data_IF_727106983533
#
_entry.id   IF_727106983533
#
_cell.length_a   1.000
_cell.length_b   1.000
_cell.length_c   1.000
_cell.angle_alpha   90.00
_cell.angle_beta   90.00
_cell.angle_gamma   90.00
#
_symmetry.space_group_name_H-M   'P 1'
#
loop_
_entity.id
_entity.type
_entity.pdbx_description
1 polymer ?
#
# COMPACT_ATOMS: atom_id res chain seq x y z
N UNK A 1 45.36 23.34 41.40
CA UNK A 1 43.77 23.49 41.40
C UNK A 1 43.87 23.26 39.71
N UNK A 2 43.34 21.76 39.76
CA UNK A 2 42.84 21.89 37.63
C UNK A 2 41.59 21.57 38.49
N UNK A 3 40.37 22.60 37.53
CA UNK A 3 38.94 22.25 37.42
C UNK A 3 39.13 21.33 35.77
N UNK A 4 38.34 20.37 36.51
CA UNK A 4 38.22 19.54 35.26
C UNK A 4 36.83 19.20 34.90
N UNK A 5 36.22 20.57 34.06
CA UNK A 5 34.98 20.84 33.39
C UNK A 5 34.08 19.51 33.70
N UNK A 6 33.08 19.49 34.75
CA UNK A 6 31.60 18.57 34.69
C UNK A 6 30.73 19.04 33.78
N UNK A 7 30.90 20.22 32.80
CA UNK A 7 30.34 20.29 31.51
C UNK A 7 30.01 19.37 30.53
N UNK A 8 31.78 19.02 30.28
CA UNK A 8 31.84 17.85 29.25
C UNK A 8 30.17 16.42 29.77
N UNK A 9 30.30 15.66 30.83
CA UNK A 9 29.38 14.77 30.88
C UNK A 9 28.05 15.12 30.57
N UNK A 10 27.60 16.20 30.86
CA UNK A 10 26.40 16.65 30.93
C UNK A 10 25.77 16.62 29.09
N UNK A 11 27.00 16.94 28.30
CA UNK A 11 26.79 17.22 26.53
C UNK A 11 26.78 15.72 26.33
N UNK A 12 27.60 14.45 27.07
CA UNK A 12 27.42 13.31 26.47
C UNK A 12 25.91 12.90 27.18
N UNK A 13 25.03 13.30 27.75
CA UNK A 13 23.85 12.73 28.46
C UNK A 13 22.64 13.77 27.43
N UNK A 14 22.82 14.90 27.24
CA UNK A 14 21.77 15.28 25.93
C UNK A 14 22.34 14.67 24.66
N UNK A 15 22.91 13.73 24.35
CA UNK A 15 23.37 13.76 22.74
C UNK A 15 22.55 12.20 22.87
N UNK A 16 22.89 11.96 24.19
CA UNK A 16 22.57 9.97 23.95
C UNK A 16 20.63 10.11 24.27
N UNK A 17 20.23 11.19 24.64
CA UNK A 17 18.83 11.15 25.05
C UNK A 17 18.47 11.55 23.24
N UNK A 18 18.87 12.09 22.69
CA UNK A 18 18.84 12.68 21.01
C UNK A 18 18.74 11.26 19.91
N UNK A 19 19.57 10.14 20.72
CA UNK A 19 20.28 8.83 19.84
C UNK A 19 18.77 8.01 19.78
N UNK A 20 17.71 7.76 20.49
CA UNK A 20 16.45 6.74 20.39
C UNK A 20 15.21 7.54 19.61
N UNK A 21 15.13 7.62 18.14
CA UNK A 21 13.71 7.16 17.69
C UNK A 21 13.56 5.99 17.73
N UNK A 22 12.46 5.79 18.39
CA UNK A 22 11.93 4.50 18.28
C UNK A 22 11.12 4.36 16.68
N UNK A 23 12.31 4.06 16.11
CA UNK A 23 11.78 4.34 14.61
C UNK A 23 10.77 3.25 13.88
N UNK A 24 10.50 2.44 14.79
CA UNK A 24 10.12 1.19 13.86
C UNK A 24 8.48 0.55 13.41
N UNK A 25 7.67 1.16 14.35
CA UNK A 25 6.34 1.22 13.66
C UNK A 25 5.94 1.87 12.88
N UNK A 26 6.19 3.20 12.20
CA UNK A 26 6.15 4.07 11.17
C UNK A 26 6.55 3.73 9.81
N UNK A 27 7.57 3.21 9.70
CA UNK A 27 8.28 2.12 8.47
C UNK A 27 7.05 1.00 7.84
N UNK A 28 6.90 -0.03 8.94
CA UNK A 28 6.08 -0.90 8.88
C UNK A 28 4.53 -0.48 8.57
N UNK A 29 4.14 0.06 9.34
CA UNK A 29 2.39 0.80 9.05
C UNK A 29 2.54 1.66 7.60
N UNK A 30 3.41 2.58 7.03
CA UNK A 30 3.38 3.51 5.72
C UNK A 30 3.95 2.19 4.90
N UNK A 31 4.54 1.50 4.31
CA UNK A 31 4.34 0.52 3.56
C UNK A 31 3.60 -0.27 3.18
N UNK A 32 2.87 -0.64 3.98
CA UNK A 32 1.28 -1.18 4.38
C UNK A 32 -0.01 -0.48 3.78
N UNK A 33 0.37 0.87 4.50
CA UNK A 33 -0.91 2.27 3.93
C UNK A 33 -0.35 2.42 2.38
N UNK A 34 0.55 2.62 1.88
CA UNK A 34 0.80 2.74 0.59
C UNK A 34 0.68 1.71 -0.07
N UNK A 35 0.53 0.55 -0.20
CA UNK A 35 0.24 -1.16 -0.42
C UNK A 35 -1.83 -0.82 -0.76
N UNK A 36 -2.15 -0.56 0.79
CA UNK A 36 -3.79 -0.43 0.73
C UNK A 36 -4.44 0.55 0.14
N UNK A 37 -3.90 1.42 0.36
CA UNK A 37 -4.33 3.18 -0.58
C UNK A 37 -4.39 2.99 -2.61
N UNK A 38 -3.11 2.08 -2.88
CA UNK A 38 -3.11 1.27 -4.09
C UNK A 38 -3.83 0.73 -4.80
N UNK A 39 -4.30 -0.70 -3.63
CA UNK A 39 -5.33 -1.32 -3.82
C UNK A 39 -6.72 -0.70 -3.75
N UNK A 40 -7.33 0.01 -3.41
CA UNK A 40 -8.18 0.76 -3.17
C UNK A 40 -8.79 1.78 -4.48
N UNK A 41 -7.44 2.33 -4.96
CA UNK A 41 -7.12 2.88 -6.31
C UNK A 41 -7.82 1.66 -7.26
N UNK A 42 -7.37 0.45 -7.11
CA UNK A 42 -7.78 0.01 -8.53
C UNK A 42 -8.80 -0.48 -8.05
N UNK A 43 -9.88 -0.40 -7.10
CA UNK A 43 -11.02 -0.71 -6.88
C UNK A 43 -12.20 0.23 -8.03
N UNK A 44 -11.41 0.95 -8.89
CA UNK A 44 -11.89 2.28 -9.72
C UNK A 44 -12.02 1.73 -10.95
N UNK A 45 -11.37 0.49 -11.66
CA UNK A 45 -11.27 -0.40 -12.72
C UNK A 45 -12.95 -0.29 -13.69
N UNK A 46 -12.48 0.20 -14.90
CA UNK A 46 -13.75 0.28 -15.75
C UNK A 46 -14.44 -0.71 -15.32
N UNK A 47 -15.48 -0.74 -15.36
CA UNK A 47 -16.74 -1.44 -15.74
C UNK A 47 -17.19 -1.56 -16.95
N UNK A 48 -17.50 -3.63 -17.36
CA UNK A 48 -18.16 -3.28 -18.79
C UNK A 48 -19.49 -2.74 -19.04
N UNK A 49 -19.23 -1.90 -19.78
CA UNK A 49 -20.84 -1.03 -20.66
C UNK A 49 -22.54 -1.68 -20.08
N UNK A 50 -22.74 -0.70 -19.25
CA UNK A 50 -24.04 -1.61 -18.68
C UNK A 50 -24.66 -2.09 -19.80
N UNK A 51 -25.06 -2.64 -20.24
CA UNK A 51 -26.54 -3.22 -21.03
C UNK A 51 -27.37 -3.44 -20.32
N UNK A 52 -28.43 -3.12 -20.85
CA UNK A 52 -30.07 -3.16 -20.40
C UNK A 52 -30.48 -4.76 -20.37
N UNK A 53 -30.70 -5.39 -19.20
CA UNK A 53 -31.10 -6.58 -19.34
C UNK A 53 -32.35 -6.90 -19.78
N UNK A 54 -31.94 -7.70 -20.79
CA UNK A 54 -33.49 -8.65 -21.80
C UNK A 54 -34.37 -9.36 -20.89
N UNK A 55 -35.33 -9.66 -20.53
CA UNK A 55 -36.33 -10.31 -19.74
C UNK A 55 -36.11 -11.83 -19.59
N UNK A 56 -35.91 -12.51 -18.51
CA UNK A 56 -34.89 -13.51 -18.37
C UNK A 56 -36.01 -14.87 -19.17
N UNK A 57 -35.43 -15.23 -19.95
CA UNK A 57 -36.47 -16.08 -20.58
C UNK A 57 -36.21 -17.94 -19.92
N UNK A 58 -36.91 -18.40 -19.20
CA UNK A 58 -36.27 -19.88 -18.44
C UNK A 58 -36.56 -20.87 -20.25
N UNK A 59 -35.51 -21.51 -20.51
CA UNK A 59 -35.96 -22.72 -21.28
C UNK A 59 -34.80 -24.00 -20.63
N UNK A 60 -35.17 -25.16 -21.37
CA UNK A 60 -34.89 -26.35 -20.78
C UNK A 60 -33.27 -26.15 -21.18
N UNK A 61 -32.14 -27.45 -21.08
CA UNK A 61 -31.33 -27.98 -22.05
C UNK A 61 -31.78 -28.15 -23.18
N UNK A 62 -32.52 -28.97 -22.78
CA UNK A 62 -33.41 -29.72 -24.21
C UNK A 62 -33.90 -29.46 -25.35
N UNK A 63 -34.75 -27.94 -24.60
CA UNK A 63 -35.13 -27.23 -25.69
C UNK A 63 -34.00 -26.71 -26.63
N UNK A 64 -32.78 -25.96 -25.98
CA UNK A 64 -31.71 -25.41 -26.38
C UNK A 64 -30.47 -26.46 -27.34
N UNK A 65 -30.53 -27.72 -27.08
CA UNK A 65 -29.98 -28.57 -27.88
C UNK A 65 -30.66 -28.78 -29.03
N UNK A 66 -32.36 -28.64 -28.97
CA UNK A 66 -33.29 -29.12 -29.98
C UNK A 66 -32.74 -27.60 -31.03
N UNK A 67 -32.95 -26.54 -30.90
CA UNK A 67 -32.67 -25.68 -31.77
C UNK A 67 -31.54 -25.38 -31.81
N UNK A 68 -30.62 -25.34 -32.44
CA UNK A 68 -28.85 -24.98 -32.61
C UNK A 68 -28.80 -23.04 -32.94
N UNK A 69 -29.85 -23.01 -34.10
CA UNK A 69 -29.90 -21.48 -34.21
C UNK A 69 -30.11 -20.74 -32.76
N UNK A 70 -31.33 -21.09 -31.99
CA UNK A 70 -31.42 -20.53 -30.56
C UNK A 70 -30.30 -20.36 -29.84
N UNK A 71 -29.69 -21.62 -29.58
CA UNK A 71 -28.44 -21.83 -28.29
C UNK A 71 -27.40 -20.91 -28.92
N UNK A 72 -27.53 -20.74 -30.46
CA UNK A 72 -26.30 -19.73 -30.86
C UNK A 72 -25.94 -18.85 -30.56
N UNK A 73 -27.39 -18.11 -30.73
CA UNK A 73 -28.54 -16.33 -30.78
C UNK A 73 -27.93 -15.87 -29.13
N UNK A 74 -28.43 -17.09 -28.48
CA UNK A 74 -28.29 -17.02 -26.69
C UNK A 74 -27.19 -16.90 -26.34
N UNK A 75 -25.83 -17.75 -26.85
CA UNK A 75 -24.77 -17.50 -26.63
C UNK A 75 -23.97 -16.17 -26.85
N UNK A 76 -24.43 -15.78 -28.26
CA UNK A 76 -24.37 -14.15 -29.00
C UNK A 76 -24.51 -13.38 -27.79
N UNK A 77 -25.57 -13.56 -27.50
CA UNK A 77 -26.34 -12.44 -27.04
C UNK A 77 -25.68 -12.19 -25.97
N UNK A 78 -25.19 -13.47 -25.19
CA UNK A 78 -24.45 -13.89 -23.37
C UNK A 78 -23.51 -13.36 -23.77
N UNK A 79 -22.17 -13.52 -24.83
CA UNK A 79 -21.46 -12.62 -24.59
C UNK A 79 -21.50 -10.73 -25.26
N UNK A 80 -21.79 -10.62 -26.08
CA UNK A 80 -22.39 -8.94 -25.85
C UNK A 80 -22.09 -8.53 -24.64
N UNK A 81 -23.71 -9.24 -24.06
CA UNK A 81 -23.85 -8.51 -22.41
C UNK A 81 -22.88 -9.01 -21.92
N UNK A 82 -21.55 -9.56 -21.95
CA UNK A 82 -20.41 -10.20 -21.11
C UNK A 82 -20.80 -11.16 -19.63
N UNK A 83 -21.88 -11.78 -19.79
CA UNK A 83 -22.37 -12.09 -18.70
C UNK A 83 -21.89 -13.84 -18.53
N UNK A 84 -21.05 -13.48 -17.68
CA UNK A 84 -19.93 -14.52 -17.95
C UNK A 84 -20.88 -16.02 -17.07
N UNK A 85 -21.78 -15.88 -16.46
CA UNK A 85 -22.87 -16.48 -15.70
C UNK A 85 -23.40 -17.51 -16.77
N UNK A 86 -23.93 -16.72 -17.65
CA UNK A 86 -24.90 -17.09 -19.02
C UNK A 86 -23.56 -18.28 -20.05
N UNK A 87 -22.60 -17.46 -20.18
CA UNK A 87 -21.40 -17.98 -20.84
C UNK A 87 -20.83 -19.29 -20.77
N UNK A 88 -21.03 -19.11 -19.28
CA UNK A 88 -20.38 -21.01 -18.73
C UNK A 88 -21.27 -21.76 -18.58
N UNK A 89 -22.48 -21.31 -18.66
CA UNK A 89 -23.87 -22.77 -18.99
C UNK A 89 -24.07 -23.03 -20.19
N UNK A 90 -23.72 -21.38 -21.16
CA UNK A 90 -24.18 -21.99 -22.68
C UNK A 90 -23.25 -22.67 -23.27
N UNK A 91 -22.25 -22.10 -22.98
CA UNK A 91 -20.64 -23.05 -23.72
C UNK A 91 -20.37 -24.19 -23.99
N UNK A 92 -20.77 -25.18 -22.79
CA UNK A 92 -20.87 -26.34 -23.13
C UNK A 92 -21.66 -27.02 -23.68
N UNK A 93 -23.24 -26.56 -23.53
CA UNK A 93 -24.14 -27.25 -23.97
C UNK A 93 -23.61 -26.86 -26.16
N UNK A 94 -23.25 -25.28 -26.28
CA UNK A 94 -22.67 -25.40 -27.85
C UNK A 94 -21.86 -25.99 -28.26
N UNK A 95 -21.15 -26.15 -27.40
CA UNK A 95 -19.75 -27.58 -28.31
C UNK A 95 -20.23 -28.49 -27.95
N UNK A 96 -21.52 -29.45 -27.83
CA UNK A 96 -22.52 -30.20 -27.69
C UNK A 96 -22.96 -30.23 -29.13
N UNK A 97 -23.26 -29.23 -29.67
CA UNK A 97 -23.38 -29.13 -31.15
C UNK A 97 -22.30 -29.88 -31.82
N UNK A 98 -22.74 -30.58 -33.58
CA UNK A 98 -21.89 -30.96 -34.27
C UNK A 98 -20.83 -29.58 -34.78
N UNK A 99 -19.67 -30.11 -35.44
CA UNK A 99 -18.68 -29.12 -35.80
C UNK A 99 -19.25 -27.90 -36.50
N UNK A 100 -20.01 -28.41 -37.89
CA UNK A 100 -20.45 -27.63 -38.86
C UNK A 100 -21.80 -27.22 -38.51
N UNK A 101 -22.09 -26.79 -37.43
CA UNK A 101 -23.05 -25.83 -37.03
C UNK A 101 -22.50 -25.44 -35.85
N UNK A 102 -20.97 -25.12 -35.84
CA UNK A 102 -20.77 -24.38 -34.51
C UNK A 102 -19.67 -22.93 -35.52
N UNK A 103 -20.27 -22.02 -34.78
CA UNK A 103 -19.01 -20.66 -35.18
C UNK A 103 -17.79 -20.83 -34.54
N UNK A 104 -16.78 -21.43 -34.89
CA UNK A 104 -15.46 -21.08 -34.28
C UNK A 104 -14.86 -19.83 -33.97
N UNK A 105 -15.14 -19.25 -34.21
CA UNK A 105 -14.83 -17.34 -33.57
C UNK A 105 -15.68 -16.93 -32.16
N UNK A 106 -16.96 -17.87 -32.56
CA UNK A 106 -17.88 -17.65 -31.09
C UNK A 106 -17.74 -18.37 -30.26
N UNK A 107 -17.23 -19.96 -30.39
CA UNK A 107 -16.73 -20.81 -29.43
C UNK A 107 -15.24 -20.28 -28.78
N UNK A 108 -14.59 -19.67 -29.30
CA UNK A 108 -13.21 -19.25 -28.84
C UNK A 108 -13.62 -18.12 -28.00
N UNK A 109 -14.04 -17.09 -28.39
CA UNK A 109 -14.03 -16.04 -28.00
C UNK A 109 -14.99 -15.59 -26.37
N UNK A 110 -16.16 -16.84 -26.85
CA UNK A 110 -16.81 -17.31 -25.60
C UNK A 110 -16.08 -17.81 -24.61
N UNK A 111 -15.02 -18.57 -24.87
CA UNK A 111 -14.09 -19.62 -24.28
C UNK A 111 -13.28 -18.20 -23.16
N UNK A 112 -13.01 -17.28 -23.83
CA UNK A 112 -12.30 -16.31 -23.27
C UNK A 112 -12.41 -15.39 -22.12
N UNK A 113 -13.74 -15.10 -21.99
CA UNK A 113 -14.63 -14.69 -20.72
C UNK A 113 -14.83 -15.53 -19.78
N UNK A 114 -14.63 -16.58 -20.21
CA UNK A 114 -14.74 -18.17 -19.03
C UNK A 114 -13.06 -17.89 -18.34
N UNK A 115 -12.01 -18.51 -19.23
CA UNK A 115 -10.63 -18.41 -18.80
C UNK A 115 -10.66 -17.09 -18.07
N UNK A 116 -10.91 -15.61 -18.29
CA UNK A 116 -10.33 -14.49 -17.51
C UNK A 116 -11.26 -14.24 -16.24
N UNK A 117 -12.47 -14.81 -16.47
CA UNK A 117 -13.05 -14.70 -14.98
C UNK A 117 -12.30 -16.38 -14.11
N UNK A 118 -11.98 -17.25 -14.72
CA UNK A 118 -11.16 -18.20 -13.57
C UNK A 118 -10.04 -17.86 -12.90
N UNK A 119 -9.36 -16.10 -13.94
CA UNK A 119 -7.99 -15.95 -13.88
C UNK A 119 -6.78 -16.23 -14.32
N UNK A 120 -7.60 -17.44 -15.64
CA UNK A 120 -6.32 -17.56 -16.85
C UNK A 120 -6.18 -16.89 -17.48
N UNK A 121 -5.47 -15.47 -17.66
CA UNK A 121 -5.67 -14.58 -17.79
C UNK A 121 -4.72 -14.42 -19.92
N UNK A 122 -3.48 -15.20 -19.20
CA UNK A 122 -2.11 -15.59 -19.93
C UNK A 122 -2.87 -16.49 -21.34
N UNK A 123 -3.66 -17.19 -20.93
CA UNK A 123 -4.23 -18.58 -21.71
C UNK A 123 -5.67 -17.72 -22.89
N UNK A 124 -6.41 -16.65 -21.78
CA UNK A 124 -7.28 -15.74 -22.26
C UNK A 124 -6.51 -14.66 -23.86
N UNK A 125 -5.46 -14.15 -23.23
CA UNK A 125 -4.62 -13.66 -24.01
C UNK A 125 -4.08 -14.14 -25.64
N UNK A 126 -3.81 -15.50 -25.35
CA UNK A 126 -3.03 -16.61 -26.19
C UNK A 126 -4.68 -16.26 -27.35
N UNK A 127 -5.60 -16.82 -26.54
CA UNK A 127 -7.04 -17.22 -27.69
C UNK A 127 -7.26 -15.75 -28.61
N UNK A 128 -7.20 -14.68 -27.51
CA UNK A 128 -7.91 -13.52 -28.34
C UNK A 128 -7.00 -13.19 -29.63
N UNK A 129 -5.36 -13.13 -29.47
CA UNK A 129 -4.59 -13.14 -30.25
C UNK A 129 -4.74 -13.69 -31.38
N UNK A 130 -5.06 -15.32 -31.04
CA UNK A 130 -5.15 -16.68 -32.49
C UNK A 130 -6.48 -16.25 -33.14
N UNK A 131 -7.61 -15.20 -32.40
CA UNK A 131 -8.57 -14.87 -33.07
C UNK A 131 -8.34 -13.38 -33.96
N UNK A 132 -7.58 -12.72 -33.61
CA UNK A 132 -7.20 -11.11 -33.77
C UNK A 132 -6.34 -11.75 -35.79
N UNK A 133 -5.30 -12.47 -35.04
CA UNK A 133 -4.41 -13.19 -36.13
C UNK A 133 -5.16 -13.99 -37.49
N UNK A 134 -6.87 -13.92 -37.64
CA UNK A 134 -7.21 -14.63 -38.69
C UNK A 134 -8.25 -13.41 -38.95
N UNK A 135 -8.88 -12.57 -38.23
CA UNK A 135 -9.45 -11.16 -38.71
C UNK A 135 -8.76 -9.74 -37.23
N UNK A 136 -7.79 -9.29 -38.13
CA UNK A 136 -7.62 -8.60 -37.55
C UNK A 136 -8.42 -6.98 -37.16
N UNK A 137 -9.14 -6.72 -37.99
CA UNK A 137 -10.52 -5.73 -37.90
C UNK A 137 -11.55 -6.16 -36.79
N UNK A 138 -11.54 -7.29 -35.94
CA UNK A 138 -12.65 -7.60 -35.34
C UNK A 138 -12.44 -7.05 -33.88
N UNK A 139 -13.02 -5.37 -34.24
CA UNK A 139 -13.39 -4.64 -32.86
C UNK A 139 -13.43 -5.32 -31.67
N UNK A 140 -14.60 -6.07 -31.38
CA UNK A 140 -15.10 -6.39 -30.37
C UNK A 140 -13.89 -7.29 -29.61
N UNK A 141 -13.11 -8.44 -30.03
CA UNK A 141 -11.75 -9.16 -29.83
C UNK A 141 -11.08 -8.36 -29.24
N UNK A 142 -10.59 -7.57 -30.05
CA UNK A 142 -9.73 -6.61 -29.60
C UNK A 142 -9.87 -5.73 -28.77
N UNK A 143 -10.65 -5.03 -28.24
CA UNK A 143 -11.42 -4.78 -26.99
C UNK A 143 -11.70 -5.61 -25.63
N UNK A 144 -11.89 -7.14 -25.73
CA UNK A 144 -11.38 -7.93 -24.84
C UNK A 144 -10.29 -8.14 -24.55
N UNK A 145 -9.16 -8.04 -25.86
CA UNK A 145 -7.74 -8.22 -25.46
C UNK A 145 -7.15 -7.03 -24.73
N UNK A 146 -7.69 -5.82 -25.10
CA UNK A 146 -7.21 -4.88 -24.19
C UNK A 146 -7.87 -4.93 -22.43
N UNK A 147 -9.22 -5.30 -22.58
CA UNK A 147 -9.35 -5.12 -21.02
C UNK A 147 -8.62 -6.66 -20.02
N UNK A 148 -8.42 -7.82 -21.02
CA UNK A 148 -7.55 -8.95 -20.39
C UNK A 148 -6.30 -8.12 -20.05
N UNK A 149 -5.65 -7.86 -21.25
CA UNK A 149 -4.01 -7.48 -20.65
C UNK A 149 -3.99 -6.00 -19.83
N UNK A 150 -5.32 -5.20 -19.53
CA UNK A 150 -5.50 -4.34 -18.14
C UNK A 150 -5.35 -4.91 -17.01
N UNK A 151 -6.10 -6.33 -17.08
CA UNK A 151 -6.18 -6.72 -16.00
C UNK A 151 -5.37 -7.58 -15.59
N UNK A 152 -4.60 -8.19 -16.34
CA UNK A 152 -3.16 -8.33 -16.25
C UNK A 152 -1.82 -8.05 -15.90
N UNK A 153 -2.25 -6.69 -15.89
CA UNK A 153 -1.08 -5.63 -15.19
C UNK A 153 -0.41 -5.01 -16.85
N UNK A 154 -0.65 -5.99 -17.55
CA UNK A 154 0.08 -5.44 -19.20
C UNK A 154 -0.19 -3.77 -19.37
N UNK A 155 -0.39 -2.87 -19.08
CA UNK A 155 -1.25 -1.69 -19.02
C UNK A 155 -0.73 -0.78 -20.04
N UNK A 156 0.80 -1.14 -20.97
CA UNK A 156 1.10 -0.44 -21.97
C UNK A 156 0.61 -1.59 -23.29
N UNK A 157 0.64 -2.41 -23.31
CA UNK A 157 0.13 -3.38 -24.33
C UNK A 157 -1.42 -3.04 -24.37
N UNK A 158 -2.11 -3.22 -23.83
CA UNK A 158 -3.36 -2.38 -23.13
C UNK A 158 -3.64 -0.94 -24.16
N UNK A 159 -2.69 -0.36 -23.94
CA UNK A 159 -3.15 1.65 -24.31
C UNK A 159 -2.52 1.47 -25.77
N UNK A 160 -2.28 0.28 -26.53
CA UNK A 160 -1.62 -0.15 -27.63
C UNK A 160 -3.14 -0.40 -28.12
N UNK A 161 -3.67 -1.36 -28.09
CA UNK A 161 -5.12 -2.20 -28.27
C UNK A 161 -5.78 -1.07 -28.44
N UNK A 162 -6.53 -0.47 -27.29
CA UNK A 162 -7.25 1.32 -27.23
C UNK A 162 -6.91 1.89 -28.32
N UNK A 163 -5.77 2.17 -28.65
CA UNK A 163 -5.30 3.11 -29.16
C UNK A 163 -5.52 2.51 -30.99
N UNK A 164 -5.34 1.54 -30.85
CA UNK A 164 -5.69 1.02 -32.38
C UNK A 164 -7.45 0.85 -32.77
N UNK A 165 -8.08 0.48 -31.69
CA UNK A 165 -9.28 0.63 -31.52
C UNK A 165 -10.16 1.92 -32.33
N UNK A 166 -9.30 3.34 -31.27
CA UNK A 166 -9.70 4.15 -31.86
C UNK A 166 -9.30 4.68 -33.35
N UNK A 167 -8.66 4.47 -33.95
CA UNK A 167 -8.60 4.30 -35.27
C UNK A 167 -9.94 3.67 -36.76
N UNK A 168 -10.64 2.58 -35.56
CA UNK A 168 -11.68 1.89 -36.34
C UNK A 168 -12.38 3.26 -37.16
N UNK A 169 -12.93 3.03 -38.44
CA UNK A 169 -13.90 4.32 -38.74
C UNK A 169 -15.34 4.07 -37.77
N UNK A 170 -16.14 4.79 -37.83
CA UNK A 170 -17.61 5.06 -37.49
C UNK A 170 -17.74 4.09 -36.40
N UNK A 171 -17.01 4.76 -35.36
CA UNK A 171 -17.36 4.12 -34.00
C UNK A 171 -18.50 4.39 -33.26
N UNK A 172 -19.52 3.73 -33.04
CA UNK A 172 -20.69 4.20 -32.26
C UNK A 172 -20.59 5.39 -31.19
N UNK A 173 -21.00 6.50 -30.45
CA UNK A 173 -20.25 7.38 -29.87
C UNK A 173 -20.36 6.60 -28.41
N UNK A 174 -21.47 5.34 -27.67
CA UNK A 174 -20.52 5.34 -26.36
C UNK A 174 -19.70 4.36 -26.75
N UNK A 175 -19.24 3.62 -27.39
CA UNK A 175 -18.40 2.89 -27.81
C UNK A 175 -16.98 3.77 -27.39
N UNK A 176 -17.07 5.08 -28.38
CA UNK A 176 -16.14 5.93 -28.40
C UNK A 176 -15.51 6.41 -27.13
N UNK A 177 -16.76 6.96 -26.10
CA UNK A 177 -16.93 7.32 -24.95
C UNK A 177 -16.13 6.67 -23.95
N UNK A 178 -16.68 4.96 -23.59
CA UNK A 178 -16.10 3.92 -23.56
C UNK A 178 -14.37 3.66 -23.90
N UNK A 179 -14.24 3.89 -24.47
CA UNK A 179 -12.56 3.99 -25.18
C UNK A 179 -12.27 5.16 -24.59
N UNK A 180 -12.67 6.36 -24.52
CA UNK A 180 -12.35 7.71 -23.98
C UNK A 180 -11.98 7.53 -21.96
N UNK A 181 -13.38 6.91 -21.68
CA UNK A 181 -13.29 6.46 -20.47
C UNK A 181 -11.75 5.29 -20.11
N UNK A 182 -11.50 4.60 -20.58
CA UNK A 182 -10.77 3.72 -20.68
C UNK A 182 -9.25 4.39 -20.82
N UNK A 183 -8.59 4.77 -21.64
CA UNK A 183 -7.79 5.57 -21.83
C UNK A 183 -7.56 6.45 -20.87
N UNK A 184 -8.44 7.09 -20.16
CA UNK A 184 -7.92 8.03 -18.96
C UNK A 184 -7.74 6.77 -18.10
N UNK A 185 -8.38 6.19 -17.25
CA UNK A 185 -8.19 5.02 -16.61
C UNK A 185 -6.46 4.63 -17.11
N UNK A 186 -6.23 4.44 -17.92
CA UNK A 186 -5.12 3.73 -18.53
C UNK A 186 -3.68 4.93 -18.23
N UNK A 187 -3.87 6.12 -18.73
CA UNK A 187 -3.37 7.34 -18.49
C UNK A 187 -3.06 7.16 -16.71
N UNK A 188 -4.09 7.60 -15.71
CA UNK A 188 -3.70 7.87 -14.53
C UNK A 188 -3.22 6.61 -13.81
N UNK A 189 -3.21 4.75 -14.62
CA UNK A 189 -2.57 4.14 -13.98
C UNK A 189 -0.96 4.58 -14.03
N UNK A 190 -0.65 5.07 -14.93
CA UNK A 190 0.72 5.67 -15.64
C UNK A 190 0.89 7.22 -14.74
N UNK A 191 0.26 8.02 -14.12
CA UNK A 191 0.43 9.16 -13.66
C UNK A 191 1.57 8.92 -12.31
N UNK A 192 1.74 10.03 -11.78
CA UNK A 192 2.28 10.32 -10.62
C UNK A 192 1.05 9.89 -9.31
N UNK A 193 1.34 8.94 -8.55
CA UNK A 193 0.58 9.25 -7.35
C UNK A 193 1.21 10.16 -5.86
N UNK A 194 0.48 11.12 -5.77
CA UNK A 194 0.99 11.78 -4.60
C UNK A 194 -0.09 12.23 -3.54
N UNK A 195 0.64 11.78 -2.29
CA UNK A 195 -0.07 12.35 -1.22
C UNK A 195 0.52 12.96 -0.58
N UNK A 196 -0.09 13.60 0.67
CA UNK A 196 0.34 14.69 1.77
C UNK A 196 -0.93 14.37 2.96
N UNK A 197 0.24 14.65 4.23
CA UNK A 197 -0.73 14.87 5.36
C UNK A 197 0.08 15.99 6.04
N UNK A 198 -0.21 16.48 6.71
CA UNK A 198 0.12 17.59 7.97
C UNK A 198 -0.87 17.63 9.10
N UNK A 199 -0.04 17.36 10.42
CA UNK A 199 -1.22 17.45 11.49
C UNK A 199 -0.06 18.50 12.59
N UNK A 200 -0.97 19.14 13.65
CA UNK A 200 -0.86 19.96 14.53
C UNK A 200 0.25 19.03 15.67
N UNK A 201 0.78 19.21 16.15
CA UNK A 201 1.96 18.59 17.19
C UNK A 201 2.36 18.88 18.76
N UNK A 202 1.62 18.80 20.01
CA UNK A 202 1.85 19.76 21.08
C UNK A 202 2.28 18.36 21.77
N UNK A 203 3.82 18.15 21.85
CA UNK A 203 4.43 17.33 22.90
C UNK A 203 5.35 17.77 24.06
N UNK A 204 4.31 16.87 25.14
CA UNK A 204 4.81 17.71 26.28
C UNK A 204 6.19 17.03 27.05
N UNK A 205 6.83 16.10 26.37
CA UNK A 205 8.20 15.89 26.80
C UNK A 205 8.97 15.04 25.37
N UNK A 206 9.15 16.16 24.45
CA UNK A 206 9.68 16.71 23.33
C UNK A 206 11.66 16.12 23.67
N UNK A 207 12.10 16.33 24.84
CA UNK A 207 13.27 15.92 24.61
C UNK A 207 13.53 14.21 25.51
N UNK A 208 12.00 13.72 25.63
CA UNK A 208 11.79 12.44 26.41
C UNK A 208 12.34 11.82 27.32
N UNK A 209 12.02 12.98 28.29
CA UNK A 209 12.55 12.62 30.42
C UNK A 209 12.30 11.53 30.21
N UNK A 210 12.94 10.84 31.28
CA UNK A 210 12.25 9.44 31.90
C UNK A 210 11.46 10.05 32.83
N UNK A 211 10.10 9.45 32.94
CA UNK A 211 9.26 9.63 34.37
C UNK A 211 10.01 9.00 35.82
N UNK A 212 10.93 8.43 36.05
CA UNK A 212 11.60 8.12 37.39
C UNK A 212 12.86 9.36 36.76
N UNK A 213 12.67 10.86 37.51
CA UNK A 213 13.58 11.65 37.91
C UNK A 213 15.12 11.17 38.30
N UNK A 214 15.34 10.76 39.11
CA UNK A 214 16.08 10.04 40.14
C UNK A 214 16.87 8.71 39.85
N UNK A 215 18.05 8.32 39.92
CA UNK A 215 18.94 6.86 39.70
C UNK A 215 19.64 7.06 40.19
N UNK A 216 19.54 6.32 41.67
CA UNK A 216 21.25 6.38 42.89
C UNK A 216 21.28 8.26 42.46
N UNK A 217 23.12 8.57 42.04
CA UNK A 217 23.40 10.25 41.94
C UNK A 217 23.10 10.57 40.96
N UNK A 218 22.38 9.71 40.33
CA UNK A 218 21.81 10.84 38.92
C UNK A 218 20.42 11.39 39.27
N UNK A 219 20.53 12.32 38.09
CA UNK A 219 19.35 13.28 38.20
C UNK A 219 18.52 13.86 36.65
N UNK A 220 17.89 13.16 36.31
CA UNK A 220 17.71 13.12 34.67
C UNK A 220 16.89 15.01 34.89
N UNK A 221 16.51 15.43 33.28
CA UNK A 221 16.28 16.57 33.10
C UNK A 221 14.65 15.98 32.84
N UNK A 222 14.12 17.70 33.24
CA UNK A 222 12.82 17.68 33.15
C UNK A 222 11.93 17.70 31.99
N UNK A 223 10.48 17.24 31.74
CA UNK A 223 10.07 17.31 30.21
C UNK A 223 9.99 18.59 29.99
N UNK A 224 10.82 18.88 28.52
CA UNK A 224 9.98 19.72 27.19
C UNK A 224 9.06 19.84 26.81
N UNK A 225 8.18 20.81 26.90
CA UNK A 225 7.20 20.81 25.53
C UNK A 225 7.60 21.61 24.81
N UNK A 226 6.95 21.19 23.38
CA UNK A 226 7.25 22.11 22.48
C UNK A 226 6.13 21.61 21.18
N UNK A 227 6.25 22.88 20.06
CA UNK A 227 4.62 22.94 19.60
C UNK A 227 5.37 22.88 18.20
N UNK A 228 4.55 22.50 17.05
CA UNK A 228 5.48 21.75 15.60
C UNK A 228 3.95 21.45 15.13
N UNK A 229 4.88 21.21 13.72
CA UNK A 229 3.72 20.70 12.60
C UNK A 229 4.70 19.29 12.13
N UNK A 230 3.68 18.05 12.34
CA UNK A 230 3.97 16.83 11.71
C UNK A 230 3.71 16.87 10.50
N UNK A 231 4.39 16.12 9.43
CA UNK A 231 4.32 15.87 8.12
C UNK A 231 4.95 14.84 7.44
N UNK A 232 3.68 14.35 6.41
CA UNK A 232 4.22 13.52 5.03
C UNK A 232 3.99 13.75 4.00
N UNK A 233 5.30 13.30 3.14
CA UNK A 233 4.83 13.50 1.73
C UNK A 233 5.44 11.88 1.27
N UNK A 234 4.42 11.66 0.01
CA UNK A 234 5.05 10.58 -0.76
C UNK A 234 4.53 10.99 -2.38
N UNK A 235 5.37 10.52 -3.10
CA UNK A 235 5.26 10.53 -4.84
C UNK A 235 5.43 9.37 -5.18
N UNK A 236 4.96 8.61 -5.62
CA UNK A 236 5.34 7.15 -6.67
C UNK A 236 4.45 7.04 -7.46
N UNK A 237 5.39 6.15 -8.65
CA UNK A 237 5.28 6.16 -9.87
C UNK A 237 5.59 5.24 -10.86
N UNK A 238 4.29 4.23 -11.17
CA UNK A 238 4.88 2.63 -11.90
C UNK A 238 4.96 2.81 -13.68
N UNK A 239 5.81 2.70 -14.32
CA UNK A 239 6.29 3.02 -15.68
C UNK A 239 6.30 1.57 -16.29
N UNK A 240 5.25 1.20 -16.84
CA UNK A 240 5.01 -0.18 -17.40
C UNK A 240 5.80 0.18 -18.50
N UNK A 241 7.09 -0.73 -18.93
CA UNK A 241 8.26 -1.33 -19.78
C UNK A 241 8.03 -2.35 -20.92
N UNK A 242 7.72 -3.98 -20.71
CA UNK A 242 6.94 -4.87 -21.51
C UNK A 242 6.22 -5.48 -20.50
N UNK A 243 4.96 -6.12 -21.14
CA UNK A 243 4.02 -6.75 -20.52
C UNK A 243 3.90 -6.56 -19.41
N UNK A 244 4.62 -7.87 -18.43
CA UNK A 244 3.99 -7.33 -16.90
C UNK A 244 5.42 -6.65 -16.05
N UNK A 245 6.48 -6.23 -16.71
CA UNK A 245 7.26 -5.88 -16.20
C UNK A 245 7.45 -4.36 -16.45
N UNK A 246 7.55 -3.83 -15.10
CA UNK A 246 7.46 -2.39 -15.09
C UNK A 246 8.72 -1.24 -14.24
N UNK A 247 9.27 -0.20 -14.08
CA UNK A 247 9.76 0.28 -13.45
C UNK A 247 8.84 0.86 -12.26
N UNK A 248 9.14 1.11 -10.91
CA UNK A 248 8.76 1.59 -10.14
C UNK A 248 9.60 2.36 -9.34
N UNK A 249 9.12 3.85 -8.90
CA UNK A 249 9.73 4.91 -8.70
C UNK A 249 8.80 5.07 -7.51
N UNK A 250 9.69 5.49 -6.26
CA UNK A 250 9.25 6.05 -5.33
C UNK A 250 9.94 7.02 -4.24
N UNK A 251 9.48 8.38 -3.73
CA UNK A 251 10.31 9.30 -3.00
C UNK A 251 9.14 9.21 -1.82
N UNK A 252 9.62 9.75 -0.89
CA UNK A 252 8.49 9.93 0.47
C UNK A 252 9.68 11.22 1.76
N UNK A 253 8.88 11.46 2.32
CA UNK A 253 9.29 12.63 2.95
C UNK A 253 8.54 12.74 4.17
N UNK A 254 9.15 12.41 5.42
CA UNK A 254 8.31 12.67 6.46
C UNK A 254 8.84 13.38 7.80
N UNK A 255 8.43 13.85 8.87
CA UNK A 255 9.11 14.33 9.26
C UNK A 255 8.18 15.64 10.80
N UNK A 256 8.38 16.05 11.76
CA UNK A 256 8.44 17.07 12.57
C UNK A 256 9.18 18.43 12.40
N UNK A 257 8.70 19.69 12.32
CA UNK A 257 9.52 20.88 12.50
C UNK A 257 8.69 21.53 14.04
N UNK A 258 9.27 21.65 14.71
CA UNK A 258 8.90 22.35 16.23
C UNK A 258 8.98 23.94 15.90
N UNK A 259 8.21 24.87 15.84
CA UNK A 259 8.41 26.78 16.13
C UNK A 259 9.44 26.75 17.50
N UNK A 260 9.29 25.94 18.59
CA UNK A 260 9.91 26.93 19.87
C UNK A 260 11.37 25.43 20.11
N UNK A 261 11.47 24.46 19.37
CA UNK A 261 12.68 23.49 20.00
C UNK A 261 12.93 23.31 18.31
N UNK A 262 13.37 23.78 17.85
CA UNK A 262 14.57 23.39 16.49
C UNK A 262 15.75 22.54 16.48
N UNK A 263 15.94 22.23 17.97
CA UNK A 263 17.21 21.04 18.14
C UNK A 263 16.51 19.31 18.21
N UNK A 264 14.87 19.77 18.17
CA UNK A 264 14.23 18.47 18.01
C UNK A 264 13.59 18.41 16.53
N UNK A 265 13.98 19.00 15.80
CA UNK A 265 13.41 18.85 14.60
C UNK A 265 14.01 17.68 13.78
N UNK A 266 12.94 16.97 12.56
CA UNK A 266 13.09 15.65 12.54
C UNK A 266 12.68 15.68 10.87
N UNK A 267 13.55 15.37 10.34
CA UNK A 267 13.14 14.95 8.35
C UNK A 267 13.89 13.70 8.33
N UNK A 268 13.92 12.94 7.78
CA UNK A 268 13.77 11.40 6.78
C UNK A 268 13.20 11.81 4.86
N UNK A 269 14.27 11.26 4.36
CA UNK A 269 14.16 11.80 3.12
C UNK A 269 14.36 10.37 2.25
N UNK A 270 13.40 9.92 1.62
CA UNK A 270 13.90 8.32 1.21
C UNK A 270 13.58 7.98 -0.63
N UNK A 271 14.27 7.63 -1.68
CA UNK A 271 14.14 7.69 -2.48
C UNK A 271 14.38 6.27 -2.63
N UNK A 272 13.49 5.38 -3.70
CA UNK A 272 13.67 3.71 -4.26
C UNK A 272 13.14 4.18 -5.63
N UNK A 273 14.25 2.82 -6.01
CA UNK A 273 13.43 2.91 -7.45
C UNK A 273 14.01 1.24 -7.85
N UNK A 274 13.38 0.69 -8.89
CA UNK A 274 13.41 -0.55 -9.42
C UNK A 274 12.77 -1.09 -10.17
N UNK A 275 12.95 -2.48 -10.68
CA UNK A 275 11.98 -3.47 -11.15
C UNK A 275 10.56 -4.00 -10.59
N UNK A 276 9.60 -3.80 -11.30
CA UNK A 276 8.58 -4.24 -10.39
C UNK A 276 7.96 -5.74 -11.82
N UNK A 277 7.55 -6.95 -11.22
CA UNK A 277 6.73 -7.53 -12.22
C UNK A 277 5.47 -7.80 -11.77
N UNK A 278 4.59 -7.46 -12.36
CA UNK A 278 2.57 -7.52 -12.05
C UNK A 278 2.31 -8.52 -12.90
N UNK A 279 0.59 -8.67 -12.34
CA UNK A 279 -0.08 -9.94 -12.55
C UNK A 279 -1.25 -9.81 -12.64
N UNK A 280 -2.18 -10.18 -12.80
CA UNK A 280 -4.36 -10.34 -11.95
C UNK A 280 -3.60 -10.04 -11.12
N UNK A 281 -2.80 -11.32 -10.20
CA UNK A 281 -3.38 -11.27 -8.76
C UNK A 281 -2.16 -10.98 -8.05
N UNK A 282 -0.98 -11.29 -8.42
CA UNK A 282 0.42 -10.74 -7.64
C UNK A 282 1.01 -9.79 -8.30
N UNK A 283 1.68 -8.88 -7.73
CA UNK A 283 3.03 -7.98 -7.44
C UNK A 283 4.14 -8.30 -6.81
N UNK A 284 5.18 -8.12 -7.83
CA UNK A 284 6.72 -8.54 -6.78
C UNK A 284 7.47 -7.47 -7.19
N UNK A 285 8.03 -6.40 -6.75
CA UNK A 285 9.04 -5.49 -7.05
C UNK A 285 10.10 -5.77 -5.70
N UNK A 286 11.66 -5.27 -6.52
CA UNK A 286 12.89 -5.14 -5.91
C UNK A 286 13.46 -3.84 -6.46
N UNK A 287 13.58 -2.90 -4.95
CA UNK A 287 13.86 -1.55 -5.12
C UNK A 287 15.13 -1.53 -4.37
N UNK A 288 16.38 -0.78 -4.76
CA UNK A 288 17.69 -0.17 -4.27
C UNK A 288 16.96 0.62 -3.22
N UNK A 289 17.67 1.15 -2.27
CA UNK A 289 16.84 2.33 -1.44
C UNK A 289 17.89 3.55 -1.14
N UNK A 290 18.26 4.76 -1.06
CA UNK A 290 18.70 5.46 -0.10
C UNK A 290 17.65 6.65 0.52
N UNK A 291 18.17 6.58 2.09
CA UNK A 291 17.52 7.17 2.83
C UNK A 291 18.42 8.09 3.96
N UNK A 292 17.68 9.39 3.77
CA UNK A 292 18.62 10.44 4.42
C UNK A 292 17.67 11.20 5.88
N UNK A 293 18.44 11.29 6.94
CA UNK A 293 17.79 11.88 8.06
C UNK A 293 18.16 13.11 8.49
N UNK A 294 17.71 13.89 8.69
CA UNK A 294 18.24 15.33 9.39
C UNK A 294 17.88 15.31 10.73
N UNK A 295 18.27 16.04 11.60
CA UNK A 295 17.90 15.87 12.84
C UNK A 295 18.60 16.73 13.65
N UNK A 296 17.57 17.75 14.59
CA UNK A 296 18.06 19.27 15.21
C UNK A 296 19.07 20.34 13.77
N UNK A 297 18.14 19.88 12.57
CA UNK A 297 18.70 20.64 11.89
C UNK A 297 19.45 20.27 10.72
N UNK A 298 20.71 19.02 11.32
CA UNK A 298 22.05 18.91 10.90
C UNK A 298 21.44 17.58 10.56
N UNK A 299 22.56 17.09 9.44
CA UNK A 299 22.73 15.33 8.58
C UNK A 299 22.92 14.58 9.88
N UNK A 300 22.24 13.68 10.23
CA UNK A 300 22.17 13.11 11.34
C UNK A 300 22.38 11.32 11.00
N UNK A 301 21.62 11.25 10.07
CA UNK A 301 22.41 9.35 9.62
C UNK A 301 21.76 9.12 7.99
N UNK A 302 22.42 8.70 7.49
CA UNK A 302 21.89 7.95 5.72
C UNK A 302 22.30 6.55 5.88
N UNK A 303 21.22 5.77 4.93
CA UNK A 303 21.13 3.84 5.00
C UNK A 303 20.72 3.98 3.54
N UNK A 304 21.62 3.49 2.94
CA UNK A 304 21.18 2.68 1.75
C UNK A 304 21.26 1.11 2.24
N UNK A 305 20.56 0.81 0.99
CA UNK A 305 20.05 -0.39 0.80
C UNK A 305 19.32 -1.55 -0.07
N UNK A 306 18.06 -2.23 0.15
CA UNK A 306 17.29 -2.74 -0.74
C UNK A 306 16.19 -3.13 -0.13
N UNK A 307 14.95 -2.79 -0.85
CA UNK A 307 13.62 -3.95 -0.67
C UNK A 307 12.71 -4.73 -1.43
N UNK A 308 12.38 -5.83 -0.84
CA UNK A 308 11.64 -6.68 -1.76
C UNK A 308 10.30 -6.37 -0.94
N UNK A 309 9.36 -6.04 -2.09
CA UNK A 309 7.75 -5.98 -1.90
C UNK A 309 7.16 -7.15 -2.81
N UNK A 310 6.18 -8.24 -1.68
CA UNK A 310 5.10 -8.75 -2.43
C UNK A 310 3.88 -8.93 -1.93
N UNK A 311 3.17 -8.43 -2.90
CA UNK A 311 1.46 -8.56 -2.83
C UNK A 311 0.78 -9.87 -3.79
N UNK A 312 0.07 -10.21 -3.25
CA UNK A 312 -1.15 -11.27 -3.93
C UNK A 312 -2.42 -11.09 -3.21
N UNK A 313 -3.39 -11.12 -3.93
CA UNK A 313 -4.50 -10.96 -4.29
C UNK A 313 -4.67 -12.87 -4.02
N UNK A 314 -5.31 -13.52 -2.94
CA UNK A 314 -5.46 -14.45 -2.55
C UNK A 314 -7.38 -14.93 -2.82
N UNK A 315 -8.38 -14.02 -2.80
CA UNK A 315 -9.43 -13.76 -3.18
C UNK A 315 -10.04 -12.19 -3.52
N UNK A 316 -11.12 -12.15 -4.20
CA UNK A 316 -11.60 -10.86 -3.87
C UNK A 316 -12.12 -9.85 -2.94
N UNK A 317 -11.49 -10.77 -1.41
CA UNK A 317 -11.69 -10.17 -0.26
C UNK A 317 -10.64 -10.09 0.39
N UNK A 318 -9.60 -11.17 0.14
CA UNK A 318 -8.44 -11.38 0.70
C UNK A 318 -6.98 -10.78 -0.11
N UNK A 319 -6.23 -10.01 0.34
CA UNK A 319 -5.10 -9.83 0.01
C UNK A 319 -3.44 -9.64 0.76
N UNK A 320 -2.69 -10.37 0.77
CA UNK A 320 -1.34 -10.62 1.22
C UNK A 320 -0.50 -9.67 0.99
N UNK A 321 0.35 -9.19 1.92
CA UNK A 321 1.40 -8.02 1.51
C UNK A 321 2.62 -8.14 2.35
N UNK A 322 3.73 -8.70 1.48
CA UNK A 322 5.11 -8.92 2.40
C UNK A 322 5.96 -7.89 2.04
N UNK A 323 6.77 -7.63 2.96
CA UNK A 323 8.29 -6.83 2.63
C UNK A 323 9.38 -7.22 3.23
N UNK A 324 10.55 -7.45 2.70
CA UNK A 324 11.78 -7.57 3.22
C UNK A 324 13.10 -6.65 2.83
N UNK A 325 13.33 -5.88 3.93
CA UNK A 325 14.39 -4.70 3.91
C UNK A 325 15.63 -4.69 4.80
N UNK A 326 16.68 -4.60 3.73
CA UNK A 326 17.86 -4.90 4.34
C UNK A 326 18.88 -3.59 3.92
N UNK A 327 19.61 -3.02 4.73
CA UNK A 327 20.15 -1.97 4.76
C UNK A 327 21.54 -1.41 5.55
N UNK A 328 22.26 -0.63 5.43
CA UNK A 328 23.37 -0.80 6.20
C UNK A 328 23.20 1.29 6.93
N UNK A 329 22.70 1.29 7.73
CA UNK A 329 22.71 2.85 8.37
C UNK A 329 24.41 3.55 8.81
N UNK A 330 24.45 4.59 8.60
CA UNK A 330 25.92 5.50 8.71
C UNK A 330 25.61 6.19 9.50
N UNK A 331 25.80 7.07 10.66
CA UNK A 331 25.48 8.24 11.50
C UNK A 331 26.55 9.11 10.97
N UNK A 332 26.68 10.62 11.30
CA UNK A 332 27.67 11.53 11.05
C UNK A 332 28.64 11.84 12.25
N UNK A 333 27.85 11.76 13.68
CA UNK A 333 28.83 11.97 14.37
C UNK A 333 28.72 10.52 15.53
N UNK A 334 27.64 10.54 15.57
CA UNK A 334 27.49 8.64 16.33
C UNK A 334 27.39 7.13 15.90
N UNK A 335 29.90 7.45 15.66
CA UNK A 335 29.58 6.38 14.70
C UNK A 335 29.70 4.82 15.59
N UNK A 336 29.45 4.72 16.95
CA UNK A 336 28.61 3.30 17.05
C UNK A 336 27.96 3.10 17.04
N UNK A 337 26.44 3.88 16.62
CA UNK A 337 25.19 3.47 16.18
C UNK A 337 25.46 3.04 14.68
N UNK A 338 26.34 2.99 14.07
CA UNK A 338 26.70 2.06 12.60
C UNK A 338 26.22 0.75 12.92
N UNK A 339 25.73 0.19 11.49
CA UNK A 339 25.37 -1.04 11.44
C UNK A 339 24.43 -1.64 10.58
N UNK A 340 24.16 -2.58 10.49
CA UNK A 340 23.16 -3.41 9.48
C UNK A 340 21.77 -3.23 9.89
N UNK A 341 20.56 -2.70 9.38
CA UNK A 341 19.04 -2.55 9.48
C UNK A 341 18.73 -3.60 8.77
N UNK A 342 17.87 -4.78 9.15
CA UNK A 342 16.61 -5.66 8.60
C UNK A 342 15.53 -5.78 9.02
N UNK A 343 14.59 -5.75 8.17
CA UNK A 343 13.49 -5.81 8.80
C UNK A 343 12.39 -6.59 7.56
N UNK A 344 11.62 -7.21 8.31
CA UNK A 344 10.43 -8.32 7.62
C UNK A 344 9.18 -8.07 8.37
N UNK A 345 7.99 -8.07 7.28
CA UNK A 345 6.47 -7.54 7.29
C UNK A 345 5.68 -8.64 6.66
N UNK A 346 4.82 -9.05 7.16
CA UNK A 346 3.65 -10.04 6.25
C UNK A 346 1.98 -9.56 6.99
N UNK A 347 1.50 -9.00 6.18
CA UNK A 347 0.08 -8.55 6.57
C UNK A 347 -1.20 -9.15 5.52
N UNK A 348 -1.93 -9.21 6.08
CA UNK A 348 -3.44 -9.80 5.68
C UNK A 348 -4.95 -8.42 5.57
N UNK A 349 -4.96 -8.11 4.53
CA UNK A 349 -6.31 -7.26 4.66
C UNK A 349 -7.48 -8.42 3.96
N UNK A 350 -8.50 -7.57 4.97
CA UNK A 350 -9.79 -8.72 4.88
C UNK A 350 -10.71 -7.68 4.50
N UNK A 351 -11.29 -7.64 3.31
CA UNK A 351 -12.26 -6.34 2.90
C UNK A 351 -13.87 -7.66 3.24
N UNK A 352 -14.77 -6.75 4.10
CA UNK A 352 -15.70 -7.41 3.89
C UNK A 352 -16.91 -7.26 2.95
N UNK A 353 -16.43 -5.96 2.77
CA UNK A 353 -17.33 -4.66 1.79
C UNK A 353 -16.47 -3.53 1.54
N UNK A 354 -17.01 -2.97 0.17
CA UNK A 354 -16.20 -1.88 -0.32
C UNK A 354 -16.01 -0.28 0.53
N UNK A 355 -16.97 -0.22 2.04
CA UNK A 355 -16.66 0.55 2.81
C UNK A 355 -16.28 -0.32 3.94
N UNK A 356 -15.93 -1.48 4.30
CA UNK A 356 -15.01 -1.87 5.31
C UNK A 356 -13.78 -3.20 5.48
N UNK A 357 -13.05 -2.71 6.01
CA UNK A 357 -11.80 -3.71 5.84
C UNK A 357 -11.04 -3.98 7.50
N UNK A 358 -10.44 -4.87 7.00
CA UNK A 358 -9.36 -5.31 8.68
C UNK A 358 -7.87 -5.52 7.91
N UNK A 359 -6.98 -5.15 8.87
CA UNK A 359 -6.05 -5.57 8.78
C UNK A 359 -5.42 -6.49 9.77
N UNK A 360 -4.45 -7.26 9.26
CA UNK A 360 -4.09 -8.33 10.54
C UNK A 360 -2.33 -8.50 9.87
N UNK A 361 -1.32 -7.85 10.78
CA UNK A 361 -0.01 -7.83 10.67
C UNK A 361 0.59 -8.41 11.92
N UNK A 362 2.08 -8.88 11.33
CA UNK A 362 3.38 -9.36 12.01
C UNK A 362 4.44 -8.76 10.92
N UNK A 363 5.13 -8.27 12.02
CA UNK A 363 6.79 -7.78 11.62
C UNK A 363 7.79 -8.46 12.65
N UNK A 364 9.13 -8.32 11.86
CA UNK A 364 10.18 -8.45 13.46
C UNK A 364 11.22 -7.86 12.31
N UNK A 365 12.69 -7.53 13.27
CA UNK A 365 13.78 -7.07 12.51
C UNK A 365 15.13 -7.07 13.61
N UNK A 366 15.58 -6.63 13.06
CA UNK A 366 17.06 -6.16 14.19
C UNK A 366 18.12 -5.15 13.53
N UNK A 367 18.52 -4.74 14.06
CA UNK A 367 19.36 -3.47 14.39
C UNK A 367 20.30 -3.72 15.06
N UNK A 368 21.83 -4.04 14.15
CA UNK A 368 23.03 -4.68 14.37
C UNK A 368 24.11 -3.55 14.35
N UNK A 369 24.02 -3.09 15.42
CA UNK A 369 25.22 -1.73 15.67
C UNK A 369 26.13 -1.95 16.19
N UNK A 370 27.64 -1.48 16.43
CA UNK A 370 28.86 -1.59 16.72
C UNK A 370 28.61 -1.63 18.13
N UNK A 371 28.12 -0.73 18.99
CA UNK A 371 27.56 -0.37 20.37
C UNK A 371 26.62 -1.84 20.58
N UNK A 372 26.25 -3.07 21.06
CA UNK A 372 26.04 -3.92 21.23
C UNK A 372 24.46 -3.33 22.27
N UNK A 373 24.73 -2.44 23.13
CA UNK A 373 23.78 -1.66 24.01
C UNK A 373 22.66 -0.79 23.07
N UNK A 374 23.22 -0.64 21.92
CA UNK A 374 22.18 -0.21 21.14
C UNK A 374 21.61 -1.03 19.83
N UNK A 375 22.12 -2.52 19.67
CA UNK A 375 21.92 -3.32 18.93
C UNK A 375 20.86 -4.28 19.22
N UNK A 376 19.56 -4.65 18.89
CA UNK A 376 18.50 -5.27 19.20
C UNK A 376 17.67 -5.89 18.38
N UNK A 377 16.96 -6.85 18.74
CA UNK A 377 16.20 -7.30 17.39
C UNK A 377 14.44 -7.22 18.04
N UNK A 378 13.57 -6.95 17.47
CA UNK A 378 12.04 -6.87 17.82
C UNK A 378 11.40 -7.91 16.85
N UNK A 379 10.21 -8.10 17.22
CA UNK A 379 8.77 -8.70 16.89
C UNK A 379 7.69 -7.60 17.22
N UNK A 380 6.52 -7.79 16.15
CA UNK A 380 5.35 -6.92 16.43
C UNK A 380 4.43 -7.75 15.81
N UNK A 381 3.18 -7.48 16.34
CA UNK A 381 1.79 -7.61 16.16
C UNK A 381 1.23 -6.87 16.22
N UNK A 382 0.02 -6.28 15.20
CA UNK A 382 -1.14 -5.64 14.70
C UNK A 382 -2.27 -5.91 14.13
N UNK A 383 -2.99 -4.85 14.47
CA UNK A 383 -4.83 -5.47 13.87
C UNK A 383 -5.22 -3.71 13.80
N UNK A 384 -6.15 -3.90 12.63
CA UNK A 384 -6.61 -2.62 12.05
C UNK A 384 -7.96 -3.01 11.84
N UNK A 385 -8.84 -1.88 12.07
CA UNK A 385 -10.08 -2.20 11.22
C UNK A 385 -10.44 -0.44 10.78
N UNK A 386 -10.90 -0.80 9.82
CA UNK A 386 -11.50 0.79 8.86
C UNK A 386 -13.14 0.51 8.36
N UNK A 387 -13.98 1.84 8.54
CA UNK A 387 -15.27 1.50 7.76
C UNK A 387 -15.57 2.70 7.42
N UNK A 388 -16.24 2.75 6.64
CA UNK A 388 -17.06 4.38 6.26
C UNK A 388 -18.69 3.86 6.26
N UNK A 389 -19.40 4.43 6.93
CA UNK A 389 -20.65 4.39 7.51
C UNK A 389 -21.54 5.44 6.56
N UNK A 390 -22.60 3.91 6.16
CA UNK A 390 -23.56 4.45 4.78
C UNK A 390 -24.53 5.46 5.32
N UNK A 391 -24.98 4.90 6.89
CA UNK A 391 -26.65 5.59 7.23
C UNK A 391 -25.27 7.18 7.94
N UNK A 392 -24.09 7.14 8.42
CA UNK A 392 -23.23 8.70 8.48
C UNK A 392 -23.18 9.57 7.71
N UNK A 393 -23.80 9.25 6.23
CA UNK A 393 -23.45 10.59 4.86
C UNK A 393 -22.04 10.88 5.07
N UNK A 394 -21.02 9.91 5.01
CA UNK A 394 -19.66 9.96 4.74
C UNK A 394 -19.14 10.01 5.86
N UNK A 395 -19.47 9.73 6.98
CA UNK A 395 -18.58 9.33 8.60
C UNK A 395 -17.21 8.11 8.29
N UNK A 396 -16.20 8.20 8.55
CA UNK A 396 -15.20 7.45 8.26
C UNK A 396 -14.45 7.26 9.46
N UNK A 397 -14.55 6.10 10.49
CA UNK A 397 -13.65 5.74 11.33
C UNK A 397 -12.51 4.76 11.33
N UNK A 398 -11.65 4.75 12.11
CA UNK A 398 -10.30 3.63 12.30
C UNK A 398 -10.14 3.58 13.45
N UNK A 399 -10.09 2.10 13.97
CA UNK A 399 -8.82 1.56 14.89
C UNK A 399 -7.92 0.97 14.48
N UNK A 400 -6.85 1.34 15.17
CA UNK A 400 -5.45 0.87 14.83
C UNK A 400 -4.56 0.38 16.22
N UNK A 401 -4.57 -1.07 16.17
CA UNK A 401 -3.52 -1.36 17.38
C UNK A 401 -2.01 -2.06 16.83
N UNK A 402 -1.36 -2.33 17.56
CA UNK A 402 -0.28 -2.83 17.52
C UNK A 402 0.76 -3.23 19.02
N UNK A 403 1.43 -4.37 19.11
CA UNK A 403 2.46 -4.61 20.41
C UNK A 403 3.56 -4.85 19.48
N UNK A 404 4.70 -4.42 20.11
CA UNK A 404 5.82 -4.35 19.66
C UNK A 404 7.03 -5.07 21.18
N UNK A 405 7.72 -6.23 20.83
CA UNK A 405 8.72 -6.76 22.22
C UNK A 405 10.10 -6.30 21.42
N UNK A 406 10.99 -5.68 21.59
CA UNK A 406 12.32 -5.72 21.91
C UNK A 406 13.57 -5.94 22.67
N UNK A 407 14.25 -6.36 22.22
CA UNK A 407 15.17 -7.12 22.97
C UNK A 407 16.51 -6.48 22.69
N UNK A 408 16.98 -5.87 23.45
CA UNK A 408 18.69 -5.22 23.33
C UNK A 408 19.69 -6.78 23.84
N UNK A 409 21.28 -6.08 22.88
CA UNK A 409 22.12 -7.35 22.52
C UNK A 409 22.83 -7.28 23.67
N UNK A 410 23.23 -6.00 24.18
CA UNK A 410 24.24 -5.76 25.36
C UNK A 410 23.72 -4.60 26.67
N UNK A 411 24.18 -4.80 27.06
CA UNK A 411 24.17 -3.84 28.77
C UNK A 411 24.97 -2.23 28.50
N UNK A 412 23.78 -1.32 29.13
CA UNK A 412 24.18 -0.17 29.02
C UNK A 412 25.17 -0.02 30.22
N UNK A 413 25.55 1.46 30.32
CA UNK A 413 25.97 2.03 31.50
C UNK A 413 25.55 1.34 32.78
N UNK A 414 24.39 1.70 32.69
CA UNK A 414 23.52 0.92 34.20
C UNK A 414 23.43 -0.24 34.35
N UNK A 415 24.58 -1.46 33.85
CA UNK A 415 24.39 -2.56 33.62
C UNK A 415 22.88 -3.66 32.93
N UNK A 416 22.17 -2.87 32.48
CA UNK A 416 20.98 -3.58 32.43
C UNK A 416 20.89 -3.79 30.58
N UNK A 417 20.42 -5.19 30.56
CA UNK A 417 20.24 -5.49 29.13
C UNK A 417 18.55 -4.99 28.95
N UNK A 418 18.35 -3.82 28.03
CA UNK A 418 17.64 -3.39 27.82
C UNK A 418 16.28 -4.56 27.24
N UNK A 419 14.77 -4.44 26.96
CA UNK A 419 13.58 -5.32 27.13
C UNK A 419 12.47 -4.40 26.94
N UNK A 420 12.08 -3.83 26.02
CA UNK A 420 10.74 -3.58 26.31
C UNK A 420 9.55 -4.13 25.05
N UNK A 421 8.45 -3.41 25.81
CA UNK A 421 7.49 -3.67 25.38
C UNK A 421 6.26 -2.78 25.12
N UNK A 422 6.05 -2.49 23.44
CA UNK A 422 5.37 -1.46 23.25
C UNK A 422 4.06 -1.30 22.82
N UNK A 423 2.98 -0.66 23.54
CA UNK A 423 1.76 -0.69 23.09
C UNK A 423 1.51 0.66 22.50
N UNK A 424 0.37 0.29 21.50
CA UNK A 424 0.36 1.28 21.00
C UNK A 424 -1.21 1.31 20.53
N UNK A 425 -2.15 2.56 20.57
CA UNK A 425 -3.53 1.92 19.64
C UNK A 425 -4.27 3.73 19.26
N UNK A 426 -4.14 3.62 18.30
CA UNK A 426 -4.92 4.83 17.32
C UNK A 426 -6.35 4.98 16.96
N UNK A 427 -7.54 5.81 16.79
CA UNK A 427 -8.53 5.92 17.14
C UNK A 427 -8.48 6.94 16.17
N UNK A 428 -9.33 6.89 14.99
CA UNK A 428 -9.53 8.36 13.99
C UNK A 428 -10.81 8.21 13.81
N UNK A 429 -11.47 9.21 13.64
CA UNK A 429 -13.08 9.83 12.60
C UNK A 429 -12.92 10.90 11.74
N UNK A 430 -13.11 10.94 10.76
CA UNK A 430 -12.84 11.73 9.37
C UNK A 430 -14.72 11.94 9.02
N UNK A 431 -14.92 13.05 8.29
CA UNK A 431 -16.60 13.34 7.78
C UNK A 431 -16.08 14.29 6.70
N UNK A 432 -16.93 13.41 5.29
CA UNK A 432 -16.72 13.75 3.94
C UNK A 432 -17.11 15.34 4.00
N UNK A 433 -18.00 15.53 4.44
CA UNK A 433 -18.97 16.56 4.71
C UNK A 433 -18.13 18.00 4.81
N UNK A 434 -16.42 17.28 5.61
CA UNK A 434 -15.68 18.29 6.22
C UNK A 434 -14.42 18.96 5.14
N UNK A 435 -14.84 17.68 4.29
CA UNK A 435 -13.34 17.97 3.20
C UNK A 435 -13.79 19.12 2.00
N UNK A 436 -12.56 19.79 1.97
CA UNK A 436 -12.55 20.89 1.08
C UNK A 436 -11.44 21.09 0.31
N UNK A 437 -11.55 21.12 -1.04
CA UNK A 437 -10.65 21.42 -2.30
C UNK A 437 -10.13 19.97 -1.88
N UNK A 438 -10.71 18.85 -1.78
CA UNK A 438 -9.96 17.32 -1.33
C UNK A 438 -8.95 17.32 -0.46
N UNK A 439 -9.06 18.33 0.75
CA UNK A 439 -8.65 18.48 2.13
C UNK A 439 -9.57 17.83 3.21
N UNK A 440 -9.28 16.77 3.48
CA UNK A 440 -10.28 15.77 4.49
C UNK A 440 -9.38 16.08 6.00
N UNK A 441 -9.99 17.01 6.67
CA UNK A 441 -9.97 16.65 8.28
C UNK A 441 -10.11 15.33 9.20
N UNK A 442 -9.36 15.14 10.02
CA UNK A 442 -10.14 13.74 10.86
C UNK A 442 -9.08 13.92 12.17
N UNK A 443 -9.81 13.71 13.12
CA UNK A 443 -9.49 13.94 14.40
C UNK A 443 -8.81 12.58 14.95
N UNK A 444 -7.83 12.26 15.43
CA UNK A 444 -7.08 11.37 15.77
C UNK A 444 -6.48 11.31 17.21
N UNK A 445 -6.76 9.95 18.17
CA UNK A 445 -6.48 9.66 19.26
C UNK A 445 -5.73 8.50 19.15
N UNK A 446 -4.24 9.37 19.95
CA UNK A 446 -3.50 7.75 20.06
C UNK A 446 -3.03 7.47 21.68
N UNK A 447 -2.56 6.74 22.04
CA UNK A 447 -1.76 6.37 23.11
C UNK A 447 -0.73 4.92 22.92
N UNK A 448 0.31 5.67 23.26
CA UNK A 448 1.51 4.51 23.68
C UNK A 448 1.88 4.42 24.99
N UNK A 449 2.21 3.13 25.26
CA UNK A 449 3.10 2.64 26.29
C UNK A 449 4.33 1.74 26.12
N UNK A 450 5.31 2.40 26.96
CA UNK A 450 6.16 1.65 26.69
C UNK A 450 6.70 0.67 28.14
N UNK A 451 6.32 -0.33 28.45
CA UNK A 451 6.67 -0.96 29.61
C UNK A 451 8.44 -1.55 28.99
N UNK A 452 9.22 -1.40 30.26
CA UNK A 452 10.68 -1.36 29.82
C UNK A 452 11.17 -1.99 31.56
N UNK A 453 12.29 -2.58 31.67
CA UNK A 453 12.81 -3.44 32.49
C UNK A 453 13.96 -1.94 32.97
N UNK A 454 14.21 -0.94 31.94
CA UNK A 454 14.96 0.07 32.05
C UNK A 454 14.10 1.43 32.35
N UNK A 455 14.69 1.86 33.53
CA UNK A 455 13.96 3.18 34.31
C UNK A 455 13.46 4.02 33.26
N UNK A 456 14.93 4.36 32.42
CA UNK A 456 14.59 5.96 31.66
C UNK A 456 13.69 5.37 30.42
N UNK A 457 13.49 4.24 30.02
CA UNK A 457 12.38 4.24 29.14
C UNK A 457 10.86 3.73 29.32
N UNK A 458 10.61 3.53 30.22
CA UNK A 458 8.86 3.31 30.53
C UNK A 458 8.39 4.79 30.50
N UNK A 459 7.57 4.64 29.60
CA UNK A 459 6.75 5.79 29.35
C UNK A 459 5.31 5.61 28.58
N UNK A 460 4.39 6.23 28.99
CA UNK A 460 3.21 6.36 28.87
C UNK A 460 2.76 7.92 28.44
N UNK A 461 2.13 8.04 26.39
CA UNK A 461 2.21 9.03 26.02
C UNK A 461 0.22 8.90 25.53
N UNK A 462 -0.39 10.07 25.26
CA UNK A 462 -1.54 10.28 25.16
C UNK A 462 -1.32 11.38 24.08
N UNK A 463 -1.76 11.09 22.56
CA UNK A 463 -1.92 12.83 22.00
C UNK A 463 -3.61 12.79 21.58
N UNK A 464 -3.91 13.93 21.36
CA UNK A 464 -5.91 14.23 20.81
C UNK A 464 -5.26 15.22 19.72
N UNK A 465 -5.46 15.01 18.33
CA UNK A 465 -4.70 15.74 17.19
C UNK A 465 -5.30 15.65 16.17
N UNK A 466 -5.60 16.84 15.19
CA UNK A 466 -6.61 17.00 14.18
C UNK A 466 -5.14 16.74 13.04
N UNK A 467 -5.54 15.92 11.85
CA UNK A 467 -5.08 15.86 10.84
C UNK A 467 -5.52 16.11 9.38
N UNK A 468 -5.03 16.49 8.54
CA UNK A 468 -5.72 16.97 7.26
C UNK A 468 -4.58 15.97 5.93
N UNK A 469 -5.38 15.31 5.63
CA UNK A 469 -4.79 14.55 4.22
C UNK A 469 -5.18 14.56 3.19
N UNK A 470 -4.88 15.17 1.64
CA UNK A 470 -4.86 15.12 0.66
C UNK A 470 -4.01 13.89 -0.13
N UNK A 471 -4.92 13.74 -1.32
CA UNK A 471 -4.82 12.87 -1.99
C UNK A 471 -4.63 13.53 -3.51
N UNK A 472 -3.81 13.54 -4.43
CA UNK A 472 -3.60 14.03 -5.85
C UNK A 472 -3.61 13.15 -7.13
#
# INVERSE_FOLDING_TARGET
MRYFPLFSLFLLFQTASAALPVETPETDTDLTRSQIRQQMQDAHRPQPVPQTAAPPVSMTEEELLANPALLQSALDTAVAQQHTGNIRFLLPLYRRLPENRRDPVLDGFAETFVLRADGKHAQAEQKLRALLAKNPEYAPVRLQLALTLSQDGQTREAAQEIAALRQTPDLPPDISAYLDGFSRYLKHERAWSLSGNAYYIADSNVNRAPEQRRYGNWRFPEPKSAHGIGYEFSAQKTVPVKKHWAARVQASANGKFYWDAHDYDDLNVRLEAGPAYRTAQSEISLSPFAEQRWYGTERYAHTLGGVLRYSHTLSPKHTLFGALQSGYRKHRTRRHLNGSVHNASLSLVYQTSPQQYFVFGTGGGAENTRDLSDAYRYGSLRAGWTRQWQGGKGLATSLNGSVQHRRYRGEDLFNIRRRDTEYFLHVSAGHKKLSWKGLTPRLNWTWTYTDSNHFYYRRHDRRLFLDVSKQF
#
